data_IF_938061109758
#
_entry.id   IF_938061109758
#
_cell.length_a   1.000
_cell.length_b   1.000
_cell.length_c   1.000
_cell.angle_alpha   90.00
_cell.angle_beta   90.00
_cell.angle_gamma   90.00
#
_symmetry.space_group_name_H-M   'P 1'
#
loop_
_entity.id
_entity.type
_entity.pdbx_description
1 polymer ?
#
# COMPACT_ATOMS: atom_id res chain seq x y z
N UNK A 1 21.96 -5.23 11.48
CA UNK A 1 20.87 -4.16 12.10
C UNK A 1 19.72 -4.17 13.29
N UNK A 2 20.14 -3.97 14.59
CA UNK A 2 18.99 -4.51 15.57
C UNK A 2 17.55 -4.02 14.59
N UNK A 3 16.42 -4.84 14.64
CA UNK A 3 15.08 -4.09 14.66
C UNK A 3 14.76 -3.39 15.60
N UNK A 4 13.63 -2.26 15.40
CA UNK A 4 13.59 -0.79 16.91
C UNK A 4 12.28 -1.60 17.53
N UNK A 5 11.97 -1.57 18.64
CA UNK A 5 11.51 -1.88 20.02
C UNK A 5 9.88 -2.08 19.23
N UNK A 6 8.63 -2.91 19.47
CA UNK A 6 7.56 -2.15 18.53
C UNK A 6 6.88 -1.10 19.71
N UNK A 7 6.51 -0.49 18.68
CA UNK A 7 5.78 1.09 20.06
C UNK A 7 4.79 0.30 20.13
N UNK A 8 4.07 0.71 21.46
CA UNK A 8 2.59 0.59 21.94
C UNK A 8 2.05 1.61 20.90
N UNK A 9 1.16 1.33 20.44
CA UNK A 9 -0.41 2.20 19.91
C UNK A 9 -1.15 1.86 20.53
N UNK A 10 -2.51 2.44 20.45
CA UNK A 10 -3.49 2.77 21.12
C UNK A 10 -4.50 1.72 19.50
N UNK A 11 -4.93 0.04 20.28
CA UNK A 11 -5.34 -0.86 19.42
C UNK A 11 -6.44 -0.17 18.54
N UNK A 12 -6.36 -0.63 17.08
CA UNK A 12 -7.81 -0.56 16.09
C UNK A 12 -7.62 0.55 15.53
N UNK A 13 -7.22 1.61 15.89
CA UNK A 13 -6.31 3.09 15.28
C UNK A 13 -5.49 2.83 13.78
N UNK A 14 -6.48 3.59 12.94
CA UNK A 14 -6.15 3.59 11.36
C UNK A 14 -5.27 4.85 10.96
N UNK A 15 -4.48 4.35 9.93
CA UNK A 15 -3.84 5.30 9.26
C UNK A 15 -3.78 4.97 7.72
N UNK A 16 -4.12 6.05 6.74
CA UNK A 16 -4.85 5.47 5.21
C UNK A 16 -4.01 6.06 4.76
N UNK A 17 -3.47 5.17 3.40
CA UNK A 17 -2.42 6.19 2.50
C UNK A 17 -3.09 5.85 1.46
N UNK A 18 -3.11 6.76 0.41
CA UNK A 18 -3.57 6.54 -1.16
C UNK A 18 -2.17 7.09 -1.97
N UNK A 19 -1.88 6.14 -3.08
CA UNK A 19 -1.10 6.92 -3.63
C UNK A 19 -1.89 7.21 -5.06
N UNK A 20 -1.86 8.37 -5.20
CA UNK A 20 -2.67 9.00 -6.26
C UNK A 20 -1.97 9.22 -7.83
N UNK A 21 -2.95 8.89 -8.56
CA UNK A 21 -2.21 9.24 -9.98
C UNK A 21 -2.57 11.17 -10.37
N UNK A 22 -1.55 11.61 -10.51
CA UNK A 22 -1.36 12.80 -11.06
C UNK A 22 -1.51 12.76 -12.81
N UNK A 23 -2.37 13.53 -13.14
CA UNK A 23 -2.73 13.45 -15.02
C UNK A 23 -2.68 14.57 -15.23
N UNK A 24 -2.33 14.88 -17.20
CA UNK A 24 -2.40 16.48 -17.49
C UNK A 24 -2.78 15.65 -18.53
N UNK A 25 -4.25 16.90 -18.63
CA UNK A 25 -5.21 17.01 -19.58
C UNK A 25 -4.55 17.87 -21.03
N UNK A 26 -5.17 17.90 -22.15
CA UNK A 26 -6.04 16.95 -22.52
C UNK A 26 -6.04 15.85 -22.71
N UNK A 27 -4.25 15.29 -22.70
CA UNK A 27 -4.27 13.93 -23.20
C UNK A 27 -4.31 13.04 -22.20
N UNK A 28 -4.24 13.44 -20.82
CA UNK A 28 -4.33 12.61 -19.64
C UNK A 28 -3.38 11.37 -19.54
N UNK A 29 -2.56 11.80 -19.78
CA UNK A 29 -1.00 10.94 -19.97
C UNK A 29 -0.77 11.40 -18.40
N UNK A 30 0.24 10.31 -17.54
CA UNK A 30 0.92 10.87 -16.06
C UNK A 30 1.76 12.09 -16.20
N UNK A 31 1.40 13.02 -15.30
CA UNK A 31 1.96 14.39 -14.90
C UNK A 31 3.21 13.61 -14.68
N UNK A 32 4.57 14.76 -14.96
CA UNK A 32 5.95 15.01 -14.59
C UNK A 32 5.64 16.22 -13.18
N UNK A 33 5.17 16.38 -13.20
CA UNK A 33 4.76 17.80 -11.96
C UNK A 33 3.87 17.96 -10.37
N UNK A 34 4.09 16.43 -10.15
CA UNK A 34 3.40 16.17 -9.15
C UNK A 34 4.30 17.27 -7.41
N UNK A 35 5.68 17.48 -7.72
CA UNK A 35 6.80 18.07 -6.69
C UNK A 35 6.07 19.37 -7.00
N UNK A 36 5.50 20.03 -8.50
CA UNK A 36 4.84 21.27 -8.26
C UNK A 36 3.53 21.45 -6.91
N UNK A 37 2.72 20.57 -7.44
CA UNK A 37 1.45 20.44 -7.11
C UNK A 37 1.39 20.06 -5.37
N UNK A 38 2.32 19.29 -5.09
CA UNK A 38 2.94 18.74 -3.13
C UNK A 38 3.26 20.42 -2.82
N UNK A 39 4.21 21.10 -3.12
CA UNK A 39 5.13 22.19 -2.78
C UNK A 39 3.61 23.09 -2.41
N UNK A 40 2.52 23.30 -3.48
CA UNK A 40 1.63 23.83 -3.29
C UNK A 40 0.39 23.78 -2.46
N UNK A 41 0.51 22.66 -2.20
CA UNK A 41 -0.91 21.64 -1.29
C UNK A 41 0.03 22.19 0.15
N UNK A 42 1.72 21.56 0.39
CA UNK A 42 1.42 20.93 1.84
C UNK A 42 1.51 22.32 2.90
N UNK A 43 1.82 23.49 2.27
CA UNK A 43 1.27 24.44 3.67
C UNK A 43 0.26 24.87 3.93
N UNK A 44 -1.18 24.17 3.35
CA UNK A 44 -2.08 24.85 3.28
C UNK A 44 -3.41 23.15 4.26
N UNK A 45 -2.44 22.38 4.69
CA UNK A 45 -2.97 21.15 5.25
C UNK A 45 -2.75 21.44 6.86
N UNK A 46 -4.25 21.24 6.96
CA UNK A 46 -4.51 21.58 8.79
C UNK A 46 -4.27 20.11 9.31
N UNK A 47 -4.43 18.76 8.55
CA UNK A 47 -4.22 17.47 8.78
C UNK A 47 -4.20 16.42 7.84
N UNK A 48 -3.44 15.42 8.10
CA UNK A 48 -2.51 14.16 7.53
C UNK A 48 -1.82 15.22 6.68
N UNK A 49 -1.00 14.59 6.04
CA UNK A 49 0.20 14.55 5.01
C UNK A 49 -0.32 14.53 3.82
N UNK A 50 0.84 14.93 2.99
CA UNK A 50 1.14 14.92 1.30
C UNK A 50 2.29 14.78 0.95
N UNK A 51 2.80 13.38 0.95
CA UNK A 51 4.47 12.70 0.14
C UNK A 51 4.47 12.96 -1.19
N UNK A 52 5.61 13.17 -1.69
CA UNK A 52 6.23 12.73 -2.66
C UNK A 52 6.57 10.72 -2.67
N UNK A 53 6.14 9.70 -3.49
CA UNK A 53 6.80 9.01 -3.56
C UNK A 53 7.85 8.72 -4.79
N UNK A 54 8.34 7.98 -4.94
CA UNK A 54 9.43 7.37 -6.12
C UNK A 54 9.10 8.47 -7.51
N UNK A 55 8.24 8.62 -8.23
CA UNK A 55 7.82 8.99 -9.33
C UNK A 55 6.91 10.33 -8.83
N UNK A 56 7.33 11.43 -10.22
CA UNK A 56 6.73 12.50 -10.59
C UNK A 56 5.12 12.24 -11.11
N UNK A 57 4.91 11.40 -10.64
CA UNK A 57 3.32 11.00 -11.41
C UNK A 57 2.12 10.54 -10.09
N UNK A 58 3.17 10.52 -9.17
CA UNK A 58 2.25 10.30 -7.87
C UNK A 58 2.22 11.51 -7.04
N UNK A 59 0.87 11.10 -6.20
CA UNK A 59 0.90 12.14 -4.76
C UNK A 59 0.04 11.18 -3.83
N UNK A 60 1.23 11.26 -2.77
CA UNK A 60 0.68 10.56 -1.47
C UNK A 60 0.01 10.93 -0.57
N UNK A 61 -1.69 10.65 -0.49
CA UNK A 61 -2.39 11.34 0.99
C UNK A 61 -2.43 10.44 1.73
N UNK A 62 -2.04 10.62 2.72
CA UNK A 62 -2.01 9.76 3.83
C UNK A 62 -2.16 10.68 5.07
N UNK A 63 -3.25 9.88 5.92
CA UNK A 63 -4.16 10.14 7.18
C UNK A 63 -3.42 10.66 8.09
N UNK A 64 -3.56 11.06 9.04
CA UNK A 64 -2.54 10.99 10.62
C UNK A 64 -3.46 9.84 11.30
N UNK A 65 -2.92 9.60 12.39
CA UNK A 65 -3.40 8.29 13.18
C UNK A 65 -5.22 8.65 13.41
N UNK A 66 -5.96 7.80 12.89
CA UNK A 66 -7.51 8.31 13.18
C UNK A 66 -7.73 6.90 13.92
N UNK A 67 -9.19 7.06 15.08
CA UNK A 67 -9.55 6.66 15.79
C UNK A 67 -10.90 5.61 15.16
N UNK A 68 -11.42 6.04 14.06
CA UNK A 68 -12.49 5.17 13.44
C UNK A 68 -12.34 5.97 11.95
N UNK A 69 -13.16 5.43 11.26
CA UNK A 69 -13.07 5.79 9.96
C UNK A 69 -14.00 6.98 9.19
N UNK A 70 -14.73 7.63 10.05
CA UNK A 70 -15.47 8.89 10.28
C UNK A 70 -14.53 10.01 10.57
N UNK A 71 -13.59 9.73 10.94
CA UNK A 71 -12.20 10.80 11.55
C UNK A 71 -11.42 10.41 9.98
N UNK A 72 -10.87 9.72 9.40
CA UNK A 72 -10.43 9.42 8.13
C UNK A 72 -10.63 9.88 7.06
N UNK A 73 -12.45 9.78 7.00
CA UNK A 73 -12.82 10.61 5.86
C UNK A 73 -13.02 12.05 5.71
N UNK A 74 -13.15 12.48 6.92
CA UNK A 74 -13.12 14.09 7.28
C UNK A 74 -12.06 14.77 6.97
N UNK A 75 -10.61 13.65 7.25
CA UNK A 75 -9.43 14.63 6.91
C UNK A 75 -8.66 13.97 5.50
N UNK A 76 -9.41 12.96 4.74
CA UNK A 76 -9.08 12.76 3.25
C UNK A 76 -10.34 13.43 2.60
N UNK A 77 -11.59 14.18 2.71
CA UNK A 77 -12.07 14.70 2.32
C UNK A 77 -11.80 16.23 2.07
N UNK A 78 -10.79 16.95 3.61
CA UNK A 78 -10.09 17.98 3.77
C UNK A 78 -9.15 18.23 2.82
N UNK A 79 -7.98 17.28 2.84
CA UNK A 79 -6.97 17.14 1.78
C UNK A 79 -7.53 17.31 0.23
N UNK A 80 -8.80 16.46 -0.17
CA UNK A 80 -8.83 15.84 -1.17
C UNK A 80 -9.26 17.83 -1.62
N UNK A 81 -9.95 18.09 -1.09
CA UNK A 81 -10.35 19.70 -1.48
C UNK A 81 -9.27 20.91 -2.25
N UNK A 82 -8.27 20.61 -0.95
CA UNK A 82 -6.98 21.50 -1.39
C UNK A 82 -6.19 20.91 -2.71
N UNK A 83 -6.54 19.60 -2.55
CA UNK A 83 -5.64 18.87 -3.50
C UNK A 83 -6.14 19.58 -4.78
N UNK A 84 -7.50 19.54 -4.83
CA UNK A 84 -8.01 19.65 -6.24
C UNK A 84 -8.36 20.81 -6.39
N UNK A 85 -8.54 22.02 -5.70
CA UNK A 85 -8.23 23.19 -5.91
C UNK A 85 -6.50 23.89 -6.75
N UNK A 86 -5.75 23.26 -6.06
CA UNK A 86 -4.09 23.29 -6.18
C UNK A 86 -3.80 22.61 -7.77
N UNK A 87 -4.54 21.70 -8.29
CA UNK A 87 -4.66 20.82 -9.66
C UNK A 87 -5.36 21.70 -10.63
N UNK A 88 -6.35 22.20 -10.49
CA UNK A 88 -6.90 23.00 -11.12
C UNK A 88 -6.22 24.38 -11.34
N UNK A 89 -5.67 24.77 -10.68
CA UNK A 89 -4.66 26.15 -10.67
C UNK A 89 -3.30 25.78 -11.18
N UNK A 90 -2.94 24.62 -11.58
CA UNK A 90 -1.84 24.08 -12.36
C UNK A 90 -2.10 23.04 -13.27
N UNK A 91 -3.25 23.31 -13.99
CA UNK A 91 -3.90 22.27 -14.93
C UNK A 91 -3.53 20.91 -14.95
N UNK A 92 -3.73 20.01 -14.08
CA UNK A 92 -3.47 19.12 -14.09
C UNK A 92 -5.64 18.01 -13.06
N UNK A 93 -4.82 17.28 -13.49
CA UNK A 93 -6.30 16.13 -13.11
C UNK A 93 -5.52 15.09 -11.56
N UNK A 94 -6.47 14.45 -11.24
CA UNK A 94 -5.97 13.63 -10.41
C UNK A 94 -7.02 12.51 -10.57
N UNK A 95 -6.55 11.29 -10.06
CA UNK A 95 -7.76 10.33 -10.20
C UNK A 95 -6.70 8.96 -9.98
N UNK A 96 -7.78 8.14 -9.44
CA UNK A 96 -7.43 6.39 -8.51
C UNK A 96 -7.09 6.03 -9.44
N UNK A 97 -7.04 4.14 -9.31
CA UNK A 97 -6.93 3.06 -9.81
C UNK A 97 -5.75 2.83 -10.01
N UNK A 98 -5.35 1.23 -9.76
CA UNK A 98 -4.26 0.44 -9.71
C UNK A 98 -2.83 0.66 -10.46
N UNK A 99 -3.21 0.45 -11.74
CA UNK A 99 -2.41 1.20 -12.90
C UNK A 99 -2.66 2.61 -13.73
N UNK A 100 -2.08 2.99 -14.29
CA UNK A 100 -2.56 4.37 -15.03
C UNK A 100 -2.72 3.19 -16.80
N UNK A 101 -3.85 3.39 -17.45
CA UNK A 101 -4.38 2.28 -18.34
C UNK A 101 -3.64 2.16 -19.20
N UNK A 102 -2.79 3.26 -19.96
CA UNK A 102 -2.21 3.60 -21.42
C UNK A 102 -0.74 4.09 -20.95
N UNK A 103 -0.19 4.32 -19.87
CA UNK A 103 1.43 4.83 -19.03
C UNK A 103 2.20 3.77 -19.85
N UNK A 104 3.13 4.32 -20.47
CA UNK A 104 4.18 4.30 -21.13
C UNK A 104 5.36 4.32 -20.18
N UNK A 105 6.23 3.18 -19.19
CA UNK A 105 7.16 3.38 -18.28
C UNK A 105 8.57 4.27 -19.20
N UNK A 106 9.19 4.34 -19.89
CA UNK A 106 9.63 4.63 -20.87
C UNK A 106 9.92 6.45 -20.10
N UNK A 107 8.68 6.90 -20.14
CA UNK A 107 8.61 8.23 -20.23
C UNK A 107 8.23 8.86 -18.72
N UNK A 108 8.09 8.37 -17.54
CA UNK A 108 8.36 8.82 -16.50
C UNK A 108 9.69 8.73 -16.18
N UNK A 109 9.90 10.42 -15.33
CA UNK A 109 10.76 11.49 -14.81
C UNK A 109 10.36 10.36 -13.32
N UNK A 110 12.41 10.22 -12.63
CA UNK A 110 11.51 9.61 -11.35
C UNK A 110 12.57 10.91 -10.44
N UNK A 111 12.46 10.87 -9.47
CA UNK A 111 12.82 12.19 -8.38
C UNK A 111 14.11 11.66 -7.78
N UNK A 112 14.69 12.70 -8.55
CA UNK A 112 16.39 12.47 -7.54
C UNK A 112 16.70 12.15 -6.52
N UNK A 113 16.32 10.53 -6.04
CA UNK A 113 16.60 10.45 -4.67
C UNK A 113 17.64 9.41 -4.43
N UNK A 114 18.53 9.40 -3.53
CA UNK A 114 19.55 8.37 -3.14
C UNK A 114 19.01 6.92 -3.15
N UNK A 115 17.81 6.83 -2.66
CA UNK A 115 16.96 5.56 -2.38
C UNK A 115 16.82 5.07 -3.71
N UNK A 116 16.29 5.36 -4.56
CA UNK A 116 16.12 5.34 -5.76
C UNK A 116 17.20 5.38 -6.60
N UNK A 117 18.13 5.81 -6.57
CA UNK A 117 19.38 4.97 -7.47
C UNK A 117 19.75 3.70 -7.13
N UNK A 118 20.12 3.19 -5.49
CA UNK A 118 20.22 2.24 -5.32
C UNK A 118 19.08 1.18 -5.57
N UNK A 119 18.20 1.52 -5.63
CA UNK A 119 16.50 0.40 -5.83
C UNK A 119 16.81 0.27 -7.59
N UNK A 120 17.51 0.93 -8.41
CA UNK A 120 17.27 0.85 -9.87
C UNK A 120 18.44 0.09 -10.22
N UNK A 121 19.38 0.16 -9.14
CA UNK A 121 20.94 -0.72 -9.61
C UNK A 121 20.77 -2.06 -9.01
N UNK A 122 20.09 -2.48 -8.31
CA UNK A 122 19.45 -3.64 -7.52
C UNK A 122 18.42 -4.26 -8.64
N UNK A 123 17.57 -3.20 -9.23
CA UNK A 123 16.04 -4.06 -9.60
C UNK A 123 16.48 -3.83 -11.14
N UNK A 124 17.31 -3.15 -11.72
CA UNK A 124 16.84 -2.64 -13.24
C UNK A 124 15.38 -2.14 -13.50
N UNK A 125 15.22 -2.82 -14.99
CA UNK A 125 13.94 -2.47 -15.57
C UNK A 125 12.79 -2.87 -14.60
N UNK A 126 12.70 -3.82 -13.78
CA UNK A 126 11.85 -3.93 -12.86
C UNK A 126 10.96 -2.55 -12.19
N UNK A 127 12.03 -1.42 -11.68
CA UNK A 127 11.52 -0.40 -10.95
C UNK A 127 10.76 0.46 -12.13
N UNK A 128 11.20 0.14 -12.97
CA UNK A 128 11.02 1.36 -13.97
C UNK A 128 9.51 0.94 -13.91
N UNK A 129 9.34 -0.09 -14.50
CA UNK A 129 7.75 -0.68 -14.24
C UNK A 129 6.78 -0.31 -12.97
N UNK A 130 7.19 0.03 -12.17
CA UNK A 130 6.83 0.15 -11.04
C UNK A 130 5.64 1.63 -10.40
N UNK A 131 5.03 1.76 -11.23
CA UNK A 131 4.19 3.08 -11.83
C UNK A 131 3.21 2.44 -11.26
N UNK A 132 2.53 2.43 -10.21
CA UNK A 132 1.67 1.46 -9.56
C UNK A 132 1.08 1.76 -8.54
N UNK A 133 -0.21 2.15 -8.06
CA UNK A 133 -0.68 3.10 -7.35
C UNK A 133 -1.51 2.18 -6.04
N UNK A 134 -1.30 2.13 -4.79
CA UNK A 134 -2.00 1.28 -3.85
C UNK A 134 -2.49 2.02 -3.01
N UNK A 135 -3.61 1.36 -2.41
CA UNK A 135 -3.95 1.72 -0.80
C UNK A 135 -3.44 1.26 0.01
N UNK A 136 -2.54 1.61 1.18
CA UNK A 136 -2.52 1.46 2.81
C UNK A 136 -3.21 1.67 3.56
N UNK A 137 -3.35 0.63 4.46
CA UNK A 137 -4.11 0.47 5.89
C UNK A 137 -3.30 -0.06 6.76
N UNK A 138 -3.21 1.07 7.32
CA UNK A 138 -2.36 0.61 9.09
C UNK A 138 -3.46 0.32 9.99
N UNK A 139 -3.10 -0.70 10.92
CA UNK A 139 -3.69 -1.05 11.96
C UNK A 139 -2.96 -0.82 13.40
N UNK A 140 -3.33 -0.39 14.23
CA UNK A 140 -2.18 -0.13 15.67
C UNK A 140 -2.64 -1.19 16.24
N UNK A 141 -1.53 -2.51 17.28
CA UNK A 141 -1.04 -2.61 18.05
C UNK A 141 -0.74 -2.56 19.13
N UNK A 142 -1.35 -2.90 20.34
CA UNK A 142 -0.29 -3.10 21.98
C UNK A 142 0.97 -3.48 21.66
N UNK A 143 1.77 -4.78 20.84
CA UNK A 143 2.74 -5.41 20.85
C UNK A 143 2.76 -5.87 19.56
N UNK A 144 4.20 -6.73 19.72
CA UNK A 144 4.28 -7.26 18.39
C UNK A 144 3.86 -8.96 18.07
N UNK A 145 3.52 -9.12 19.31
CA UNK A 145 3.07 -10.22 18.79
C UNK A 145 1.10 -10.72 18.89
N UNK A 146 0.74 -9.51 19.09
CA UNK A 146 -0.20 -9.39 18.56
C UNK A 146 -0.67 -9.00 17.35
N UNK A 147 0.35 -7.95 16.78
CA UNK A 147 0.77 -7.59 15.53
C UNK A 147 1.15 -8.96 14.37
N UNK A 148 1.70 -9.70 14.79
CA UNK A 148 2.07 -11.53 14.35
C UNK A 148 0.53 -12.21 14.06
N UNK A 149 -0.02 -12.30 15.11
CA UNK A 149 -0.97 -12.86 15.16
C UNK A 149 -2.49 -11.97 13.88
N UNK A 150 -1.94 -10.65 14.27
CA UNK A 150 -3.13 -9.95 13.22
C UNK A 150 -2.43 -10.21 12.17
N UNK A 151 -1.14 -9.95 11.47
CA UNK A 151 -0.85 -10.49 10.54
C UNK A 151 -1.38 -11.57 9.80
N UNK A 152 -1.28 -12.63 10.66
CA UNK A 152 -1.84 -14.37 10.01
C UNK A 152 -3.15 -14.22 10.02
N UNK A 153 -4.04 -13.78 10.84
CA UNK A 153 -5.92 -13.13 10.78
C UNK A 153 -5.76 -12.74 9.43
N UNK A 154 -5.10 -11.56 9.16
CA UNK A 154 -5.30 -11.06 7.73
C UNK A 154 -5.21 -11.45 6.81
N UNK A 155 -4.11 -12.44 6.75
CA UNK A 155 -3.58 -12.90 5.52
C UNK A 155 -4.48 -13.96 5.03
N UNK A 156 -5.69 -14.64 5.89
CA UNK A 156 -6.94 -15.44 5.21
C UNK A 156 -7.67 -14.78 4.34
N UNK A 157 -7.54 -13.31 4.45
CA UNK A 157 -8.51 -11.91 3.83
C UNK A 157 -8.08 -11.46 2.36
N UNK A 158 -6.68 -11.78 2.58
CA UNK A 158 -6.00 -11.03 1.10
C UNK A 158 -6.51 -11.26 -0.12
N UNK A 159 -6.84 -12.55 -0.25
CA UNK A 159 -7.85 -12.55 -1.61
C UNK A 159 -9.22 -11.56 -1.49
N UNK A 160 -9.71 -11.43 -0.83
CA UNK A 160 -10.70 -10.80 -0.33
C UNK A 160 -10.78 -8.99 -0.50
N UNK A 161 -9.68 -9.02 0.03
CA UNK A 161 -8.95 -7.47 -0.09
C UNK A 161 -8.85 -7.10 -1.01
N UNK A 162 -7.97 -7.98 -2.27
CA UNK A 162 -7.79 -7.66 -3.39
C UNK A 162 -9.13 -8.11 -4.71
N UNK A 163 -9.59 -8.45 -4.46
CA UNK A 163 -11.22 -8.34 -5.61
C UNK A 163 -12.28 -7.82 -4.80
N UNK A 164 -12.08 -7.55 -3.90
CA UNK A 164 -12.67 -6.22 -3.61
C UNK A 164 -12.44 -4.64 -4.23
N UNK A 165 -11.26 -4.59 -4.04
CA UNK A 165 -10.50 -3.32 -4.50
C UNK A 165 -10.00 -3.71 -5.75
N UNK A 166 -10.19 -4.26 -6.96
CA UNK A 166 -9.41 -4.56 -7.89
C UNK A 166 -9.85 -2.96 -8.72
N UNK A 167 -9.32 -2.67 -9.83
CA UNK A 167 -9.13 -1.59 -10.24
C UNK A 167 -8.10 -1.16 -11.04
N UNK A 168 -7.20 -2.27 -11.66
CA UNK A 168 -5.84 -2.35 -12.79
C UNK A 168 -6.13 -2.83 -13.47
N UNK A 169 -7.23 -3.81 -14.46
CA UNK A 169 -7.36 -4.18 -15.69
C UNK A 169 -6.71 -3.98 -17.34
N UNK A 170 -6.06 -2.96 -16.82
CA UNK A 170 -5.17 -1.94 -17.89
C UNK A 170 -3.64 -1.76 -17.82
N UNK A 171 -3.19 -2.48 -18.53
CA UNK A 171 -1.19 -1.97 -18.41
C UNK A 171 -1.28 -1.48 -19.80
N UNK A 172 -0.45 -0.48 -20.12
CA UNK A 172 0.52 0.59 -21.24
C UNK A 172 -0.31 -0.19 -22.17
N UNK A 173 -2.24 0.36 -22.32
CA UNK A 173 -2.83 0.48 -23.26
C UNK A 173 -3.05 -1.22 -23.94
N UNK A 174 -3.29 -2.18 -22.95
CA UNK A 174 -3.25 -3.49 -22.99
C UNK A 174 -4.44 -3.87 -22.17
N UNK A 175 -5.20 -4.57 -22.59
CA UNK A 175 -5.94 -5.18 -21.45
C UNK A 175 -5.23 -6.58 -20.99
N UNK A 176 -5.20 -6.59 -19.60
CA UNK A 176 -4.34 -7.75 -19.02
C UNK A 176 -4.92 -9.10 -18.62
N UNK A 177 -6.25 -9.08 -19.13
CA UNK A 177 -7.36 -9.56 -18.63
C UNK A 177 -7.40 -10.38 -16.97
N UNK A 178 -6.43 -9.39 -16.09
CA UNK A 178 -6.56 -9.43 -14.64
C UNK A 178 -7.66 -8.45 -14.28
N UNK A 179 -8.34 -8.86 -12.97
CA UNK A 179 -9.22 -7.55 -12.62
C UNK A 179 -7.98 -6.82 -11.84
N UNK A 180 -6.97 -6.98 -11.05
CA UNK A 180 -5.92 -6.56 -10.49
C UNK A 180 -4.41 -6.70 -10.95
N UNK A 181 -4.07 -5.96 -12.01
CA UNK A 181 -2.36 -6.78 -11.95
C UNK A 181 -1.59 -5.77 -11.77
N UNK A 182 -1.53 -4.88 -10.38
CA UNK A 182 -1.18 -3.83 -9.98
C UNK A 182 0.15 -5.37 -9.27
N UNK A 183 -0.63 -6.06 -8.68
CA UNK A 183 0.36 -7.06 -7.82
C UNK A 183 0.84 -7.73 -8.83
N UNK A 184 0.76 -8.20 -9.76
CA UNK A 184 2.11 -8.65 -10.54
C UNK A 184 3.33 -8.53 -11.12
N UNK A 185 2.90 -6.85 -11.01
CA UNK A 185 4.63 -5.81 -11.32
C UNK A 185 5.93 -5.75 -10.27
N UNK A 186 5.67 -6.69 -9.15
CA UNK A 186 6.02 -6.88 -7.89
C UNK A 186 6.61 -8.43 -7.94
N UNK A 187 6.42 -9.49 -8.51
CA UNK A 187 5.96 -10.98 -9.01
C UNK A 187 7.60 -11.08 -9.09
N UNK A 188 8.73 -10.43 -9.41
CA UNK A 188 10.05 -10.51 -9.85
C UNK A 188 10.88 -9.87 -8.80
N UNK A 189 10.18 -9.40 -7.71
CA UNK A 189 10.98 -9.48 -6.09
C UNK A 189 10.75 -10.46 -5.51
N UNK A 190 12.22 -10.60 -4.89
CA UNK A 190 12.15 -11.97 -4.11
C UNK A 190 11.63 -12.29 -2.47
N UNK A 191 11.08 -10.70 -2.20
CA UNK A 191 10.46 -10.88 -1.11
C UNK A 191 8.75 -10.53 -1.08
N UNK A 192 8.30 -10.38 -2.41
CA UNK A 192 7.30 -10.72 -2.90
C UNK A 192 5.65 -11.54 -2.10
N UNK A 193 4.84 -11.48 -1.90
CA UNK A 193 4.04 -11.71 -1.21
C UNK A 193 3.38 -12.37 0.21
N UNK A 194 3.16 -13.60 0.67
CA UNK A 194 3.12 -13.04 2.02
C UNK A 194 4.39 -13.75 2.26
N UNK A 195 4.28 -12.67 3.72
CA UNK A 195 5.64 -12.51 4.87
C UNK A 195 6.15 -14.63 4.91
N UNK A 196 7.25 -14.80 5.43
CA UNK A 196 7.93 -15.83 5.64
C UNK A 196 7.25 -16.25 6.90
N UNK A 197 6.94 -17.28 7.24
CA UNK A 197 6.49 -17.45 8.36
C UNK A 197 7.18 -17.45 10.11
N UNK A 198 6.48 -16.88 10.87
CA UNK A 198 6.95 -16.70 12.00
C UNK A 198 5.80 -16.96 13.05
N UNK A 199 5.99 -17.26 14.34
CA UNK A 199 5.12 -17.24 15.41
C UNK A 199 4.70 -16.56 16.51
N UNK A 200 5.60 -15.86 16.30
CA UNK A 200 5.74 -14.97 17.13
C UNK A 200 7.15 -13.51 16.87
N UNK A 201 6.66 -11.99 17.62
CA UNK A 201 7.29 -11.18 17.52
C UNK A 201 9.07 -11.36 18.16
N UNK A 202 9.21 -12.51 18.75
CA UNK A 202 11.25 -13.13 18.93
C UNK A 202 11.49 -13.75 16.98
N UNK A 203 10.76 -14.67 16.81
CA UNK A 203 10.50 -15.09 15.88
C UNK A 203 10.71 -13.92 14.36
N UNK A 204 10.00 -13.04 14.38
CA UNK A 204 10.03 -11.85 13.44
C UNK A 204 11.07 -11.16 13.66
N UNK A 205 11.71 -10.74 14.50
CA UNK A 205 13.23 -9.84 15.04
C UNK A 205 14.44 -11.22 14.47
N UNK A 206 14.11 -12.39 14.83
CA UNK A 206 14.90 -13.11 13.96
C UNK A 206 15.10 -13.33 12.53
N UNK A 207 14.02 -13.59 11.93
CA UNK A 207 13.84 -13.24 10.61
C UNK A 207 14.26 -11.80 10.09
N UNK A 208 14.12 -10.78 10.52
CA UNK A 208 14.30 -9.37 9.90
C UNK A 208 16.01 -9.51 9.83
N UNK A 209 16.31 -10.10 11.31
CA UNK A 209 17.81 -10.11 11.37
C UNK A 209 18.62 -10.91 10.51
N UNK A 210 17.94 -11.87 9.99
CA UNK A 210 18.51 -12.64 8.77
C UNK A 210 18.19 -12.08 7.23
N UNK A 211 17.33 -11.41 6.93
CA UNK A 211 16.65 -10.57 5.91
C UNK A 211 17.80 -9.39 5.31
N UNK A 212 18.03 -8.92 6.99
CA UNK A 212 19.05 -7.80 6.83
C UNK A 212 20.76 -7.89 6.35
N UNK A 213 21.11 -9.47 6.55
CA UNK A 213 22.38 -9.52 5.80
C UNK A 213 22.24 -9.82 4.28
N UNK A 214 21.20 -10.15 3.75
CA UNK A 214 20.92 -9.76 2.32
C UNK A 214 21.47 -7.81 1.93
N UNK A 215 22.41 -7.70 0.74
CA UNK A 215 22.72 -6.34 0.00
C UNK A 215 21.41 -5.76 -0.36
N UNK A 216 19.89 -5.96 -0.51
CA UNK A 216 18.76 -5.34 -0.57
C UNK A 216 17.87 -5.01 0.37
N UNK A 217 17.74 -5.25 1.88
CA UNK A 217 17.02 -5.08 2.79
C UNK A 217 17.69 -4.31 4.29
N UNK A 218 17.18 -2.86 4.17
CA UNK A 218 18.62 -2.27 5.77
C UNK A 218 16.72 -1.75 6.77
N UNK A 219 15.84 -1.99 5.99
CA UNK A 219 14.89 -1.51 6.87
C UNK A 219 13.52 -2.36 6.06
N UNK A 220 12.55 -2.31 7.00
CA UNK A 220 11.05 -2.81 7.02
C UNK A 220 10.32 -1.87 5.82
N UNK A 221 11.44 -0.79 5.22
CA UNK A 221 9.93 -0.24 4.35
C UNK A 221 10.79 -0.79 2.96
N UNK A 222 11.86 -1.98 3.11
CA UNK A 222 12.48 -2.51 1.63
C UNK A 222 11.55 -3.05 1.29
N UNK A 223 10.92 -4.05 2.23
CA UNK A 223 10.06 -5.42 2.25
C UNK A 223 9.15 -5.21 1.37
N UNK A 224 8.15 -5.89 0.21
CA UNK A 224 7.39 -5.77 -0.42
C UNK A 224 6.22 -6.93 -0.19
N UNK A 225 6.25 -7.47 1.01
CA UNK A 225 5.07 -8.51 1.79
C UNK A 225 3.88 -7.51 1.23
N UNK A 226 2.83 -8.69 1.48
CA UNK A 226 1.57 -8.31 0.84
C UNK A 226 0.88 -7.32 2.07
N UNK A 227 1.14 -8.06 3.83
CA UNK A 227 1.04 -8.19 4.74
C UNK A 227 2.40 -7.44 5.72
N UNK A 228 2.71 -6.45 6.29
CA UNK A 228 4.03 -5.82 6.87
C UNK A 228 3.56 -5.66 8.02
N UNK A 229 4.50 -6.06 9.42
CA UNK A 229 4.51 -5.37 10.42
C UNK A 229 5.67 -4.15 10.46
N UNK A 230 4.76 -3.13 11.04
CA UNK A 230 5.98 -1.40 11.48
C UNK A 230 6.07 -1.52 12.52
N UNK A 231 6.98 -1.57 13.32
CA UNK A 231 7.65 -1.34 14.66
C UNK A 231 7.91 -0.31 15.14
N UNK A 232 7.72 0.55 14.14
CA UNK A 232 8.34 1.85 14.40
C UNK A 232 6.99 2.66 14.87
N UNK A 233 6.34 2.56 13.79
CA UNK A 233 4.55 2.77 14.22
C UNK A 233 3.41 2.09 15.02
N UNK A 234 4.29 0.85 15.40
CA UNK A 234 3.52 0.04 16.20
C UNK A 234 1.87 -0.52 15.21
N UNK A 235 2.43 -0.77 14.23
CA UNK A 235 1.21 -1.38 13.51
C UNK A 235 1.41 -2.55 12.28
N UNK A 236 -0.06 -2.88 12.22
CA UNK A 236 0.33 -3.97 11.02
C UNK A 236 -0.44 -3.14 9.73
N UNK A 237 0.09 -3.36 8.60
CA UNK A 237 -0.03 -2.78 7.33
C UNK A 237 -0.42 -3.77 6.18
N UNK A 238 -1.62 -3.49 5.21
CA UNK A 238 -2.09 -3.99 4.77
C UNK A 238 -1.96 -3.15 3.11
N UNK A 239 -0.71 -4.06 2.51
CA UNK A 239 -0.44 -3.38 1.37
C UNK A 239 -1.16 -3.99 -0.10
N UNK A 240 -1.92 -4.74 -0.52
CA UNK A 240 -2.35 -5.81 -1.60
C UNK A 240 -3.69 -4.58 -2.47
N UNK A 241 -4.21 -4.02 -1.72
CA UNK A 241 -5.15 -3.26 -3.00
C UNK A 241 -4.36 -2.10 -3.73
N UNK A 242 -4.99 -1.75 -4.71
CA UNK A 242 -4.97 -0.80 -5.58
C UNK A 242 -5.68 0.07 -5.03
N UNK A 243 -5.04 1.58 -5.32
CA UNK A 243 -5.81 2.76 -4.72
C UNK A 243 -7.32 2.76 -5.79
N UNK A 244 -8.63 2.73 -5.09
CA UNK A 244 -9.82 3.05 -5.56
C UNK A 244 -10.19 4.15 -6.37
N UNK A 245 -11.10 4.04 -7.56
CA UNK A 245 -11.92 5.26 -7.76
C UNK A 245 -12.05 6.30 -6.94
N UNK A 246 -12.46 5.93 -5.93
CA UNK A 246 -12.70 7.07 -4.99
C UNK A 246 -12.72 6.94 -3.33
N UNK A 247 -12.73 8.24 -2.74
CA UNK A 247 -12.36 8.65 -1.47
C UNK A 247 -13.72 7.50 -0.44
N UNK A 248 -14.68 7.01 -0.83
CA UNK A 248 -15.21 6.23 -0.09
C UNK A 248 -15.13 4.84 -0.31
N UNK A 249 -14.96 4.41 -1.16
CA UNK A 249 -14.95 3.04 -1.23
C UNK A 249 -13.15 2.86 -0.66
N UNK A 250 -12.54 3.90 -0.63
CA UNK A 250 -10.91 3.16 0.51
C UNK A 250 -11.02 3.74 1.86
N UNK A 251 -12.31 4.68 2.32
CA UNK A 251 -12.59 4.41 3.41
C UNK A 251 -13.41 3.21 3.97
N UNK A 252 -14.24 2.72 3.04
CA UNK A 252 -14.73 1.24 3.78
C UNK A 252 -14.21 0.18 3.29
N UNK A 253 -12.74 -0.27 2.90
CA UNK A 253 -12.09 -0.80 3.05
C UNK A 253 -11.22 -0.33 3.87
N UNK A 254 -10.77 0.29 4.55
CA UNK A 254 -10.27 0.65 5.49
C UNK A 254 -10.95 0.15 6.93
N UNK A 255 -12.02 0.18 6.92
CA UNK A 255 -13.26 -0.24 8.09
C UNK A 255 -13.28 -1.66 7.72
N UNK A 256 -13.97 -2.25 6.67
CA UNK A 256 -13.50 -3.46 6.66
C UNK A 256 -12.20 -4.13 7.47
N UNK A 257 -11.33 -3.57 6.74
CA UNK A 257 -10.06 -4.17 7.54
C UNK A 257 -10.05 -3.79 9.28
N UNK A 258 -10.24 -2.64 9.51
CA UNK A 258 -10.49 -2.19 10.78
C UNK A 258 -11.10 -3.68 11.83
N UNK A 259 -12.66 -3.36 11.05
CA UNK A 259 -13.77 -4.50 11.65
C UNK A 259 -13.49 -5.80 12.01
N UNK A 260 -12.47 -6.36 10.86
CA UNK A 260 -11.98 -7.59 10.85
C UNK A 260 -10.53 -7.69 11.48
N UNK A 261 -9.71 -6.77 12.30
CA UNK A 261 -8.58 -6.56 12.66
C UNK A 261 -9.63 -6.86 14.07
N UNK A 262 -10.25 -5.84 14.73
CA UNK A 262 -10.74 -5.73 16.22
C UNK A 262 -11.73 -7.08 16.30
N UNK A 263 -12.23 -7.84 15.21
CA UNK A 263 -12.58 -9.05 15.67
C UNK A 263 -11.81 -10.16 15.72
N UNK A 264 -10.53 -10.31 15.30
CA UNK A 264 -9.19 -11.12 15.07
C UNK A 264 -8.81 -11.03 16.37
N UNK A 265 -8.08 -9.64 16.64
CA UNK A 265 -7.42 -9.26 18.18
C UNK A 265 -8.63 -9.58 19.19
N UNK A 266 -9.82 -9.66 19.38
CA UNK A 266 -11.01 -9.73 20.25
C UNK A 266 -11.55 -11.10 20.78
N UNK A 267 -11.68 -11.77 19.41
CA UNK A 267 -12.41 -13.26 19.69
C UNK A 267 -11.13 -13.81 19.32
N UNK A 268 -10.16 -13.74 18.95
CA UNK A 268 -8.93 -14.88 18.37
C UNK A 268 -9.32 -16.29 17.69
N UNK A 269 -10.37 -15.40 16.72
CA UNK A 269 -10.87 -17.14 16.01
C UNK A 269 -10.35 -18.00 15.57
N UNK A 270 -8.99 -17.80 15.15
CA UNK A 270 -8.10 -19.04 14.53
C UNK A 270 -7.07 -19.55 15.35
N UNK A 271 -6.46 -20.55 15.31
CA UNK A 271 -4.89 -20.22 15.88
C UNK A 271 -3.97 -20.77 14.69
N UNK A 272 -3.14 -19.60 14.42
CA UNK A 272 -2.59 -19.58 12.74
C UNK A 272 -1.24 -20.74 13.00
N UNK A 273 -1.16 -21.47 11.56
CA UNK A 273 -0.12 -22.38 11.27
C UNK A 273 0.15 -22.32 9.96
N UNK A 274 1.65 -22.67 9.89
CA UNK A 274 2.21 -22.90 8.79
C UNK A 274 1.27 -22.90 7.62
N UNK A 275 0.71 -23.66 7.76
CA UNK A 275 -0.44 -24.61 6.51
C UNK A 275 -1.23 -24.35 5.94
N UNK A 276 -1.75 -22.88 7.16
CA UNK A 276 -2.71 -21.59 6.72
C UNK A 276 -1.97 -20.89 5.39
N UNK A 277 -1.34 -20.92 4.83
CA UNK A 277 -0.70 -20.59 3.51
C UNK A 277 -0.20 -21.22 2.35
N UNK A 278 -0.65 -22.92 2.80
CA UNK A 278 -0.28 -23.55 1.63
C UNK A 278 -0.94 -23.23 0.32
N UNK A 279 -2.03 -22.97 0.65
CA UNK A 279 -2.93 -21.97 -0.93
C UNK A 279 -2.48 -20.70 -1.15
N UNK A 280 -1.81 -20.08 -0.13
CA UNK A 280 -2.51 -18.72 -0.34
C UNK A 280 -1.93 -17.90 -1.46
N UNK A 281 -0.85 -18.46 -2.61
CA UNK A 281 -0.44 -17.92 -3.33
C UNK A 281 -1.18 -18.09 -4.46
N UNK A 282 -2.20 -19.56 -4.48
CA UNK A 282 -3.26 -19.79 -5.56
C UNK A 282 -4.65 -19.07 -5.31
N UNK A 283 -5.19 -18.49 -4.18
CA UNK A 283 -6.32 -18.01 -4.15
C UNK A 283 -5.76 -16.78 -3.87
N UNK A 284 -4.59 -15.93 -4.03
CA UNK A 284 -4.07 -14.68 -4.30
C UNK A 284 -4.51 -14.07 -5.93
N UNK A 285 -4.04 -15.36 -6.75
CA UNK A 285 -3.88 -15.45 -8.02
C UNK A 285 -5.43 -15.41 -8.24
N UNK A 286 -6.21 -16.06 -8.24
CA UNK A 286 -7.54 -16.52 -8.00
C UNK A 286 -8.28 -14.92 -8.04
N UNK A 287 -8.14 -14.02 -6.81
CA UNK A 287 -8.70 -12.74 -6.61
C UNK A 287 -8.28 -11.87 -7.79
N UNK A 288 -7.18 -11.49 -7.96
CA UNK A 288 -6.07 -10.62 -8.79
C UNK A 288 -6.82 -10.83 -10.32
N UNK A 289 -7.11 -12.05 -11.03
CA UNK A 289 -7.33 -12.87 -12.25
C UNK A 289 -9.31 -12.51 -12.51
N UNK A 290 -9.42 -12.97 -11.66
CA UNK A 290 -11.07 -12.96 -11.67
C UNK A 290 -11.89 -12.22 -10.84
N UNK A 291 -11.03 -11.43 -9.71
CA UNK A 291 -12.14 -10.22 -8.34
C UNK A 291 -12.58 -11.09 -7.78
N UNK A 292 -14.10 -10.62 -7.49
CA UNK A 292 -15.11 -11.57 -6.80
C UNK A 292 -15.76 -12.83 -7.50
N UNK A 293 -15.16 -13.15 -8.77
CA UNK A 293 -15.66 -14.38 -9.12
C UNK A 293 -14.54 -15.41 -9.01
N UNK A 294 -13.35 -15.61 -8.29
CA UNK A 294 -12.09 -16.53 -8.24
C UNK A 294 -12.66 -17.20 -7.22
N UNK A 295 -12.20 -18.39 -6.75
CA UNK A 295 -12.85 -19.52 -6.33
C UNK A 295 -11.81 -20.06 -5.17
#
# INVERSE_FOLDING_TARGET
MALNDFHVSEPYTLGIELEMQVINPPGYDLSQDSSTLIDAVKPQLTAGEIKHDITESMLEMATGVCRDIDQAAAQLSAMQHVILQAASEHHLGICGGGTHPFQKWQRQEVCDNERYQRTLENFGYLIQQATVFGQHVHVGCANGDDAIYLLHGLSHFVPHFIALSAASPYMQGSDTRFACARLNIFSAFPDNGPMPWVSNWQEFAGLFRRLSYTTMIDSIKDLHWDIRPNPAFGTVEVRVMDTPLTLDHAINMAGLIQATAHWLLTERPFKPQEQDYLLYKFNRFQACRYGLEGV
#
